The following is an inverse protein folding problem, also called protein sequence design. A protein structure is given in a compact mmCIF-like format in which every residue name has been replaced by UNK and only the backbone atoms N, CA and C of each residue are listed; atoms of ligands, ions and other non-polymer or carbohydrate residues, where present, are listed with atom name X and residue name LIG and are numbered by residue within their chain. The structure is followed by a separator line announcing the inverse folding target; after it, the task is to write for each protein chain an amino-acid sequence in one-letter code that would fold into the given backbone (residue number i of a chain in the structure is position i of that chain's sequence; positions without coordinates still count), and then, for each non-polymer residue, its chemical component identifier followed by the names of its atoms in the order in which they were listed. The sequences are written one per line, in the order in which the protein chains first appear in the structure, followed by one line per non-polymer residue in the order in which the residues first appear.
data_IF_216821514114
#
_entry.id   IF_216821514114
#
_cell.length_a   1.000
_cell.length_b   1.000
_cell.length_c   1.000
_cell.angle_alpha   90.00
_cell.angle_beta   90.00
_cell.angle_gamma   90.00
#
_symmetry.space_group_name_H-M   'P 1'
#
loop_
_entity.id
_entity.type
_entity.pdbx_description
1 polymer ?
#
# COMPACT_ATOMS: atom_id res chain seq x y z
N UNK A 1 -1.01 -28.63 41.84
CA UNK A 1 0.51 -27.95 41.35
C UNK A 1 0.93 -28.87 40.30
N UNK A 2 1.22 -27.96 39.32
CA UNK A 2 1.24 -26.22 39.08
C UNK A 2 1.44 -26.06 37.32
N UNK A 3 0.29 -25.57 36.77
CA UNK A 3 0.19 -25.45 35.30
C UNK A 3 1.18 -24.28 34.79
N UNK A 4 2.31 -24.56 34.25
CA UNK A 4 3.77 -23.52 33.52
C UNK A 4 3.18 -23.29 32.68
N UNK A 5 1.65 -22.00 32.54
CA UNK A 5 2.22 -20.93 31.19
C UNK A 5 2.88 -21.48 29.67
N UNK A 6 2.07 -21.23 28.85
CA UNK A 6 2.51 -21.01 27.70
C UNK A 6 2.15 -19.74 27.66
N UNK A 7 3.80 -18.96 27.59
CA UNK A 7 4.02 -17.84 27.11
C UNK A 7 4.14 -17.14 25.66
N UNK A 8 2.74 -16.57 25.59
CA UNK A 8 2.05 -15.76 24.55
C UNK A 8 2.37 -14.67 24.27
N UNK A 9 3.57 -14.94 23.22
CA UNK A 9 4.54 -13.85 22.37
C UNK A 9 4.05 -12.84 22.03
N UNK A 10 3.40 -11.53 22.61
CA UNK A 10 3.17 -10.52 21.94
C UNK A 10 3.64 -9.71 20.55
N UNK A 11 2.74 -9.49 19.60
CA UNK A 11 3.23 -8.96 18.70
C UNK A 11 3.64 -7.46 18.85
N UNK A 12 4.95 -7.42 19.48
CA UNK A 12 5.66 -6.34 20.08
C UNK A 12 5.45 -4.98 18.86
N UNK A 13 4.46 -4.11 19.34
CA UNK A 13 4.31 -3.13 18.25
C UNK A 13 5.69 -2.32 18.33
N UNK A 14 6.16 -1.53 17.48
CA UNK A 14 7.71 -1.26 17.03
C UNK A 14 7.52 0.10 17.64
N UNK A 15 8.29 0.90 18.59
CA UNK A 15 7.65 2.20 19.00
C UNK A 15 7.93 3.31 17.88
N UNK A 16 7.04 4.34 18.17
CA UNK A 16 6.69 5.28 17.39
C UNK A 16 7.77 6.20 16.69
N UNK A 17 8.70 6.01 18.13
CA UNK A 17 10.24 6.94 17.87
C UNK A 17 10.66 6.01 17.33
N UNK A 18 11.24 4.91 17.34
CA UNK A 18 11.90 3.91 16.60
C UNK A 18 11.72 3.78 14.64
N UNK A 19 10.58 3.83 14.91
CA UNK A 19 9.87 4.45 13.09
C UNK A 19 9.96 6.17 12.58
N UNK A 20 10.44 7.01 13.75
CA UNK A 20 10.53 8.11 13.29
C UNK A 20 12.07 8.41 12.69
N UNK A 21 12.56 7.74 14.16
CA UNK A 21 13.94 8.02 13.15
C UNK A 21 14.82 6.82 12.62
N UNK A 22 14.03 5.89 12.27
CA UNK A 22 14.24 5.27 10.70
C UNK A 22 13.84 5.98 9.16
N UNK A 23 12.85 6.65 9.75
CA UNK A 23 12.13 7.64 8.32
C UNK A 23 13.43 8.50 8.48
N UNK A 24 13.19 9.42 9.36
CA UNK A 24 14.53 10.48 9.43
C UNK A 24 15.82 10.05 8.87
N UNK A 25 16.52 8.98 8.51
CA UNK A 25 17.78 8.58 8.09
C UNK A 25 18.06 8.99 7.34
N UNK A 26 18.98 9.61 6.93
CA UNK A 26 19.45 10.49 5.54
C UNK A 26 19.87 9.59 4.76
N UNK A 27 19.91 10.19 3.35
CA UNK A 27 20.68 9.16 2.20
C UNK A 27 21.56 8.76 2.12
N UNK A 28 22.85 9.77 2.81
CA UNK A 28 24.16 10.00 3.06
C UNK A 28 24.62 8.60 3.64
N UNK A 29 24.19 8.66 4.98
CA UNK A 29 24.07 7.60 5.78
C UNK A 29 23.65 6.36 5.83
N UNK A 30 23.48 6.14 4.66
CA UNK A 30 23.25 4.53 4.14
C UNK A 30 23.94 4.10 2.72
N UNK A 31 23.62 5.27 1.74
CA UNK A 31 24.17 5.35 0.03
C UNK A 31 25.23 6.21 0.27
N UNK A 32 26.37 5.03 -0.89
CA UNK A 32 27.58 5.80 -1.42
C UNK A 32 27.64 5.53 -2.80
N UNK A 33 27.62 6.83 -3.35
CA UNK A 33 28.19 6.64 -5.04
C UNK A 33 29.71 6.84 -5.67
N UNK A 34 30.29 6.50 -6.29
CA UNK A 34 30.97 6.43 -7.17
C UNK A 34 31.48 7.91 -7.58
N UNK A 35 32.71 8.52 -7.40
CA UNK A 35 32.65 9.84 -7.42
C UNK A 35 32.52 10.28 -9.04
N UNK A 36 32.45 9.42 -10.22
CA UNK A 36 31.82 9.87 -11.64
C UNK A 36 30.36 9.95 -11.26
N UNK A 37 29.74 9.97 -9.97
CA UNK A 37 28.09 9.59 -9.93
C UNK A 37 27.00 8.53 -10.48
N UNK A 38 27.92 7.68 -10.86
CA UNK A 38 27.12 6.52 -11.93
C UNK A 38 26.80 5.49 -11.31
N UNK A 39 27.34 4.70 -10.25
CA UNK A 39 27.28 3.70 -9.58
C UNK A 39 27.29 3.62 -8.27
N UNK A 40 26.67 2.98 -7.54
CA UNK A 40 26.23 2.74 -6.33
C UNK A 40 27.70 1.98 -5.72
N UNK A 41 28.57 2.36 -4.73
CA UNK A 41 29.11 1.86 -3.85
C UNK A 41 28.96 1.50 -2.45
N UNK A 42 28.42 1.80 -1.89
CA UNK A 42 27.44 1.19 -1.08
C UNK A 42 26.24 1.22 -0.37
N UNK A 43 25.07 0.44 0.18
CA UNK A 43 25.68 -0.98 0.16
C UNK A 43 26.11 -1.80 -0.35
N UNK A 44 27.03 -3.03 0.60
CA UNK A 44 27.59 -3.94 -0.53
C UNK A 44 26.60 -4.80 -1.59
N UNK A 45 24.98 -5.04 -1.57
CA UNK A 45 24.23 -5.09 -2.21
C UNK A 45 23.71 -4.06 -3.67
N UNK A 46 24.14 -2.93 -2.90
CA UNK A 46 23.88 -2.40 -4.47
C UNK A 46 25.60 -2.13 -5.55
N UNK A 47 26.59 -2.52 -4.67
CA UNK A 47 27.84 -2.20 -5.45
C UNK A 47 27.62 -2.31 -7.32
N UNK A 48 27.86 -1.22 -7.86
CA UNK A 48 27.80 -1.42 -9.35
C UNK A 48 26.51 -1.30 -9.81
N UNK A 49 25.54 -0.81 -9.15
CA UNK A 49 24.15 -0.85 -9.93
C UNK A 49 23.86 0.86 -10.34
N UNK A 50 23.44 0.69 -11.54
CA UNK A 50 23.56 2.63 -11.52
C UNK A 50 22.81 2.98 -11.31
N UNK A 51 23.15 4.87 -11.02
CA UNK A 51 22.08 5.54 -10.38
C UNK A 51 21.26 6.02 -11.30
N UNK A 52 21.26 6.57 -12.15
CA UNK A 52 20.11 6.48 -13.72
C UNK A 52 19.62 5.45 -14.19
N UNK A 53 18.12 5.62 -14.79
CA UNK A 53 17.38 4.86 -15.30
C UNK A 53 18.21 3.69 -15.89
N UNK A 54 17.99 2.50 -15.82
CA UNK A 54 18.48 1.51 -17.38
C UNK A 54 17.83 1.40 -18.80
N UNK A 55 18.15 1.39 -19.75
CA UNK A 55 17.36 0.58 -20.71
C UNK A 55 17.80 -0.46 -21.11
N UNK A 56 17.41 -1.53 -22.19
CA UNK A 56 17.81 -2.48 -22.57
C UNK A 56 19.61 -2.87 -23.04
N UNK A 57 19.72 -1.16 -23.89
CA UNK A 57 20.98 -0.88 -24.64
C UNK A 57 22.38 -0.34 -23.29
N UNK A 58 21.69 -0.76 -22.00
CA UNK A 58 22.32 -0.20 -21.30
C UNK A 58 23.96 -1.31 -20.78
N UNK A 59 25.01 -1.44 -20.68
CA UNK A 59 26.00 -1.93 -19.83
C UNK A 59 25.60 -3.22 -18.99
N UNK A 60 24.90 -2.57 -18.11
CA UNK A 60 24.41 -3.06 -17.13
C UNK A 60 23.27 -3.96 -17.52
N UNK A 61 22.10 -3.71 -18.40
CA UNK A 61 21.31 -4.60 -19.34
C UNK A 61 21.85 -6.06 -19.12
N UNK A 62 21.35 -7.39 -19.17
CA UNK A 62 21.26 -8.67 -19.21
C UNK A 62 20.32 -9.22 -19.90
N UNK A 63 20.27 -9.33 -21.30
CA UNK A 63 19.68 -10.03 -22.60
C UNK A 63 18.93 -11.12 -22.28
N UNK A 64 18.97 -11.76 -20.61
CA UNK A 64 17.69 -12.92 -20.36
C UNK A 64 16.67 -11.86 -19.36
N UNK A 65 17.25 -10.80 -19.06
CA UNK A 65 15.85 -10.12 -18.03
C UNK A 65 14.83 -9.72 -18.93
N UNK A 66 13.46 -10.30 -17.99
CA UNK A 66 12.38 -9.69 -18.49
C UNK A 66 12.26 -7.76 -18.96
N UNK A 67 11.66 -8.04 -19.87
CA UNK A 67 11.88 -6.51 -20.87
C UNK A 67 10.54 -5.32 -20.17
N UNK A 68 11.03 -4.17 -19.42
CA UNK A 68 9.88 -3.54 -18.67
C UNK A 68 8.91 -3.28 -19.68
N UNK A 69 9.64 -2.63 -20.88
CA UNK A 69 8.92 -1.69 -22.02
C UNK A 69 8.09 -3.14 -22.84
N UNK A 70 8.30 -4.41 -23.38
CA UNK A 70 7.43 -5.15 -23.27
C UNK A 70 6.49 -5.71 -22.29
N UNK A 71 6.58 -5.47 -20.81
CA UNK A 71 5.72 -5.39 -20.15
C UNK A 71 4.12 -4.48 -20.60
N UNK A 72 5.04 -2.95 -20.09
CA UNK A 72 4.32 -2.03 -19.84
C UNK A 72 3.02 -1.96 -21.30
N UNK A 73 3.70 -2.16 -22.64
CA UNK A 73 3.20 -1.67 -23.64
C UNK A 73 1.78 -3.67 -23.94
N UNK A 74 1.68 -4.05 -23.26
CA UNK A 74 0.80 -4.81 -22.63
C UNK A 74 -0.56 -4.50 -22.43
N UNK A 75 -0.79 -3.09 -21.62
CA UNK A 75 -1.96 -2.19 -20.76
C UNK A 75 -3.04 -2.83 -21.68
N UNK A 76 -3.01 -2.03 -22.84
CA UNK A 76 -4.03 -2.00 -23.78
C UNK A 76 -4.55 -3.39 -24.46
N UNK A 77 -3.52 -4.50 -24.51
CA UNK A 77 -4.13 -5.87 -24.26
C UNK A 77 -4.98 -6.59 -23.59
N UNK A 78 -4.56 -5.83 -22.06
CA UNK A 78 -5.40 -6.69 -21.12
C UNK A 78 -6.50 -5.99 -20.50
N UNK A 79 -6.69 -4.63 -20.86
CA UNK A 79 -7.94 -3.51 -21.04
C UNK A 79 -8.70 -4.10 -22.03
N UNK A 80 -8.04 -4.64 -23.40
CA UNK A 80 -9.19 -5.96 -24.45
C UNK A 80 -9.58 -6.38 -23.65
N UNK A 81 -9.12 -7.51 -22.87
CA UNK A 81 -9.48 -8.62 -21.98
C UNK A 81 -10.56 -8.21 -21.06
N UNK A 82 -10.07 -7.40 -20.28
CA UNK A 82 -11.41 -7.25 -19.56
C UNK A 82 -12.47 -6.31 -19.83
N UNK A 83 -12.41 -5.95 -20.98
CA UNK A 83 -13.96 -5.43 -21.87
C UNK A 83 -14.57 -6.51 -22.54
N UNK A 84 -13.93 -7.66 -23.03
CA UNK A 84 -14.76 -8.85 -23.46
C UNK A 84 -14.89 -9.66 -22.55
N UNK A 85 -14.50 -9.81 -21.43
CA UNK A 85 -14.26 -10.67 -20.20
C UNK A 85 -15.58 -10.21 -19.29
N UNK A 86 -16.03 -8.63 -19.73
CA UNK A 86 -17.20 -7.92 -18.83
C UNK A 86 -18.45 -8.70 -20.05
N UNK A 87 -18.27 -8.37 -21.49
CA UNK A 87 -19.09 -8.44 -21.92
C UNK A 87 -19.75 -9.86 -22.15
N UNK A 88 -18.87 -11.23 -22.13
CA UNK A 88 -19.06 -12.39 -21.36
C UNK A 88 -19.88 -12.88 -20.22
N UNK A 89 -19.48 -11.81 -19.04
CA UNK A 89 -20.54 -12.26 -18.29
C UNK A 89 -21.72 -11.31 -18.27
N UNK A 90 -21.35 -10.67 -18.90
CA UNK A 90 -23.47 -10.01 -19.27
C UNK A 90 -23.56 -10.50 -19.57
N UNK A 91 -23.86 -11.37 -20.78
CA UNK A 91 -24.18 -12.60 -21.33
C UNK A 91 -24.81 -13.86 -20.59
N UNK A 92 -23.70 -14.19 -19.80
CA UNK A 92 -24.19 -14.82 -18.45
C UNK A 92 -23.82 -14.66 -17.66
N UNK A 93 -24.81 -13.84 -16.76
CA UNK A 93 -24.13 -13.22 -15.26
C UNK A 93 -24.02 -14.49 -14.27
N UNK A 94 -24.35 -15.90 -14.26
CA UNK A 94 -24.55 -16.59 -13.23
C UNK A 94 -22.84 -18.14 -13.70
N UNK A 95 -22.54 -17.45 -14.36
CA UNK A 95 -21.55 -18.39 -15.05
C UNK A 95 -20.44 -17.73 -13.67
N UNK A 96 -19.93 -18.57 -12.91
CA UNK A 96 -18.44 -17.90 -12.10
C UNK A 96 -16.99 -18.19 -12.63
N UNK A 97 -17.43 -18.83 -13.54
CA UNK A 97 -15.99 -18.80 -14.57
C UNK A 97 -15.48 -17.48 -15.33
N UNK A 98 -16.90 -17.25 -16.02
CA UNK A 98 -16.70 -15.09 -16.83
C UNK A 98 -16.67 -15.03 -15.13
N UNK A 99 -17.14 -14.85 -14.16
CA UNK A 99 -16.83 -14.02 -13.09
C UNK A 99 -15.55 -13.75 -12.65
N UNK A 100 -15.02 -14.76 -12.43
CA UNK A 100 -13.33 -15.32 -12.20
C UNK A 100 -12.20 -14.84 -13.41
N UNK A 101 -12.83 -14.55 -14.28
CA UNK A 101 -12.02 -14.49 -15.52
C UNK A 101 -12.13 -12.83 -15.78
N UNK A 102 -13.17 -12.04 -15.72
CA UNK A 102 -13.41 -10.91 -15.48
C UNK A 102 -13.08 -10.12 -14.18
N UNK A 103 -12.96 -10.48 -12.91
CA UNK A 103 -12.01 -10.52 -11.59
C UNK A 103 -10.21 -10.51 -12.39
N UNK A 104 -9.91 -11.51 -12.39
CA UNK A 104 -8.92 -11.99 -13.53
C UNK A 104 -8.27 -10.41 -13.87
N UNK A 105 -8.87 -10.23 -15.27
CA UNK A 105 -8.40 -9.15 -16.00
C UNK A 105 -8.53 -7.70 -15.44
N UNK A 106 -9.55 -7.51 -14.35
CA UNK A 106 -10.10 -6.10 -13.83
C UNK A 106 -8.52 -6.11 -12.59
N UNK A 107 -8.26 -7.04 -11.94
CA UNK A 107 -7.35 -6.91 -10.97
C UNK A 107 -5.95 -6.71 -12.24
N UNK A 108 -5.74 -7.35 -12.89
CA UNK A 108 -4.56 -7.00 -13.56
C UNK A 108 -4.37 -5.52 -14.36
N UNK A 109 -5.56 -5.34 -14.98
CA UNK A 109 -5.16 -3.93 -15.62
C UNK A 109 -5.09 -2.46 -13.91
N UNK A 110 -5.58 -3.08 -13.13
CA UNK A 110 -5.23 -2.59 -11.55
C UNK A 110 -3.53 -2.38 -11.56
N UNK A 111 -3.03 -3.44 -11.51
CA UNK A 111 -1.96 -3.71 -11.29
C UNK A 111 -0.83 -2.93 -12.32
N UNK A 112 -1.27 -3.63 -13.65
CA UNK A 112 -0.58 -2.61 -14.84
C UNK A 112 -0.64 -1.16 -14.88
N UNK A 113 -1.68 -0.59 -14.29
CA UNK A 113 -1.53 0.80 -13.97
C UNK A 113 -1.17 1.49 -12.89
N UNK A 114 -0.71 0.64 -11.74
CA UNK A 114 0.08 0.73 -10.92
C UNK A 114 1.33 0.87 -10.84
N UNK A 115 2.07 -0.35 -11.25
CA UNK A 115 3.27 -0.63 -11.70
C UNK A 115 3.65 0.83 -13.35
N UNK A 116 2.80 0.88 -13.64
CA UNK A 116 3.22 2.25 -14.93
C UNK A 116 3.66 3.71 -14.24
N UNK A 117 2.61 3.64 -12.70
CA UNK A 117 2.84 5.29 -11.95
C UNK A 117 3.94 4.54 -11.04
N UNK A 118 4.29 3.82 -11.21
CA UNK A 118 5.46 3.50 -10.21
C UNK A 118 7.20 3.49 -11.41
N UNK A 119 7.23 2.23 -12.30
CA UNK A 119 8.34 2.10 -13.17
C UNK A 119 7.98 2.66 -14.49
N UNK A 120 6.84 3.52 -15.16
CA UNK A 120 6.87 3.88 -16.80
C UNK A 120 8.18 4.87 -16.84
N UNK A 121 7.60 4.99 -18.07
CA UNK A 121 8.27 5.99 -19.06
C UNK A 121 9.19 7.09 -18.29
N UNK A 122 8.49 7.73 -17.28
CA UNK A 122 8.65 9.43 -16.49
C UNK A 122 9.18 8.67 -15.46
N UNK A 123 9.01 7.83 -14.73
CA UNK A 123 9.83 7.59 -13.31
C UNK A 123 11.33 7.01 -13.41
N UNK A 124 11.82 7.44 -12.76
CA UNK A 124 13.75 7.38 -12.63
C UNK A 124 13.67 5.88 -12.06
N UNK A 125 12.76 5.11 -11.93
CA UNK A 125 13.43 3.77 -11.19
C UNK A 125 13.11 2.44 -12.62
N UNK A 126 14.00 1.87 -12.39
CA UNK A 126 13.62 0.48 -13.24
C UNK A 126 13.72 -0.64 -11.93
N UNK A 127 12.79 -1.74 -11.90
CA UNK A 127 12.85 -3.29 -11.02
C UNK A 127 14.19 -4.14 -10.67
N UNK A 128 14.84 -3.99 -12.01
CA UNK A 128 16.56 -4.25 -12.09
C UNK A 128 17.59 -3.77 -11.55
N UNK A 129 16.78 -2.37 -11.30
CA UNK A 129 18.04 -1.74 -10.40
C UNK A 129 17.64 -1.86 -8.71
N UNK A 130 17.16 -2.42 -8.18
CA UNK A 130 16.72 -2.96 -6.62
C UNK A 130 17.94 -3.07 -6.07
N UNK A 131 18.99 -4.77 -6.69
CA UNK A 131 20.08 -4.50 -6.29
C UNK A 131 21.30 -4.93 -7.40
N UNK A 132 21.98 -4.88 -6.79
CA UNK A 132 23.18 -5.04 -8.06
C UNK A 132 23.11 -6.77 -8.53
N UNK A 133 23.39 -7.01 -9.64
CA UNK A 133 23.37 -8.05 -10.83
C UNK A 133 23.57 -9.58 -10.50
N UNK A 134 24.43 -9.05 -9.90
CA UNK A 134 24.92 -10.26 -8.97
C UNK A 134 23.78 -11.09 -7.57
N UNK A 135 22.81 -10.32 -7.36
CA UNK A 135 21.64 -10.71 -6.41
C UNK A 135 20.55 -10.73 -7.04
N UNK A 136 20.49 -10.41 -8.85
CA UNK A 136 19.30 -10.43 -9.58
C UNK A 136 18.92 -11.86 -9.90
N UNK A 137 18.14 -12.58 -10.07
CA UNK A 137 17.61 -13.68 -10.63
C UNK A 137 17.90 -13.84 -12.27
N UNK A 138 18.07 -14.68 -13.05
CA UNK A 138 18.09 -15.11 -14.17
C UNK A 138 17.06 -14.03 -14.94
N UNK A 139 16.30 -14.22 -14.61
CA UNK A 139 14.80 -13.73 -15.97
C UNK A 139 14.82 -12.02 -15.26
N UNK A 140 15.28 -11.49 -14.21
CA UNK A 140 15.12 -10.22 -13.73
C UNK A 140 13.99 -10.22 -12.58
N UNK A 141 13.56 -8.66 -12.74
CA UNK A 141 12.52 -8.70 -11.29
C UNK A 141 11.28 -8.29 -12.01
N UNK A 142 11.79 -7.77 -12.96
CA UNK A 142 10.40 -7.65 -14.26
C UNK A 142 9.05 -8.41 -14.31
N UNK A 143 8.60 -8.96 -12.88
CA UNK A 143 7.44 -9.92 -13.03
C UNK A 143 6.28 -9.15 -12.32
N UNK A 144 5.07 -9.40 -12.85
CA UNK A 144 3.85 -8.46 -12.83
C UNK A 144 3.39 -8.56 -11.00
N UNK A 145 4.01 -9.07 -10.28
CA UNK A 145 3.71 -9.79 -8.71
C UNK A 145 4.39 -9.05 -7.94
N UNK A 146 5.78 -9.12 -8.77
CA UNK A 146 7.06 -8.45 -8.14
C UNK A 146 7.12 -6.69 -8.23
N UNK A 147 6.63 -6.64 -9.40
CA UNK A 147 6.36 -5.05 -9.53
C UNK A 147 5.42 -4.75 -8.74
N UNK A 148 3.90 -5.15 -9.14
CA UNK A 148 3.17 -5.12 -8.33
C UNK A 148 3.62 -4.23 -6.92
N UNK A 149 3.92 -5.18 -6.12
CA UNK A 149 4.67 -5.54 -5.01
C UNK A 149 5.38 -4.06 -4.09
N UNK A 150 6.18 -4.00 -5.09
CA UNK A 150 7.59 -3.16 -4.80
C UNK A 150 6.79 -1.74 -5.42
N UNK A 151 6.11 -1.77 -6.22
CA UNK A 151 4.72 -0.69 -6.71
C UNK A 151 4.02 0.38 -5.64
N UNK A 152 3.68 -0.93 -4.80
CA UNK A 152 2.80 -0.69 -3.87
C UNK A 152 3.29 0.20 -2.69
N UNK A 153 4.43 -0.24 -2.33
CA UNK A 153 5.01 -0.11 -0.89
C UNK A 153 6.17 1.34 -1.34
N UNK A 154 6.42 1.48 -2.48
CA UNK A 154 6.60 2.66 -3.06
C UNK A 154 5.89 3.85 -3.24
N UNK A 155 4.85 3.59 -3.67
CA UNK A 155 3.11 4.62 -3.67
C UNK A 155 3.24 4.82 -2.01
N UNK A 156 3.03 4.03 -1.17
CA UNK A 156 2.60 4.29 0.65
C UNK A 156 3.67 5.11 0.98
N UNK A 157 5.56 5.10 0.17
CA UNK A 157 6.36 5.81 0.79
C UNK A 157 5.99 7.22 0.36
N UNK A 158 6.65 7.07 -0.64
CA UNK A 158 5.83 8.32 -1.42
C UNK A 158 4.82 9.60 -0.68
N UNK A 159 3.82 8.67 0.13
CA UNK A 159 2.90 9.87 0.68
C UNK A 159 4.06 10.31 2.10
N UNK A 160 4.87 9.41 2.45
CA UNK A 160 5.41 10.08 3.93
C UNK A 160 6.77 10.59 3.86
N UNK A 161 7.41 10.64 2.06
CA UNK A 161 8.64 11.72 1.73
C UNK A 161 7.26 13.24 1.38
N UNK A 162 6.27 12.96 0.90
CA UNK A 162 5.50 14.35 0.61
C UNK A 162 4.60 14.81 1.41
N UNK A 163 4.86 14.22 2.89
CA UNK A 163 4.53 15.01 4.57
C UNK A 163 6.07 15.39 4.98
N UNK A 164 7.08 15.11 4.31
CA UNK A 164 8.42 15.32 4.89
C UNK A 164 8.82 14.63 6.21
N UNK A 165 8.24 13.51 6.45
CA UNK A 165 8.55 12.57 7.26
C UNK A 165 9.48 11.68 7.15
N UNK A 166 9.74 11.09 5.45
CA UNK A 166 10.83 10.13 4.79
C UNK A 166 12.09 11.12 4.43
N UNK A 167 13.17 11.28 4.74
CA UNK A 167 14.38 11.88 4.85
C UNK A 167 14.68 11.63 3.64
N UNK A 168 14.48 10.28 3.13
CA UNK A 168 15.03 9.98 2.14
C UNK A 168 14.63 8.99 0.80
N UNK A 169 14.54 9.23 -0.85
CA UNK A 169 13.58 8.74 -1.52
C UNK A 169 13.00 7.55 -1.60
N UNK A 170 11.91 7.33 -1.36
CA UNK A 170 10.79 6.24 -1.52
C UNK A 170 11.28 5.28 -2.15
N UNK A 171 11.95 4.97 -3.44
CA UNK A 171 12.77 3.72 -3.93
C UNK A 171 13.99 3.24 -3.00
N UNK A 172 15.11 4.38 -2.79
CA UNK A 172 16.14 3.98 -1.97
C UNK A 172 16.15 3.61 -0.46
N UNK A 173 15.07 4.22 0.09
CA UNK A 173 14.49 3.71 1.15
C UNK A 173 14.33 2.35 1.38
N UNK A 174 13.22 2.22 0.34
CA UNK A 174 13.05 0.63 0.16
C UNK A 174 14.47 -0.24 -0.31
N UNK A 175 15.38 0.32 -1.14
CA UNK A 175 16.26 -0.45 -1.18
C UNK A 175 17.03 -1.08 0.23
N UNK A 176 17.51 0.35 1.06
CA UNK A 176 17.64 0.11 2.60
C UNK A 176 17.40 -0.63 3.36
N UNK A 177 16.09 -1.10 3.28
CA UNK A 177 15.37 -2.41 4.24
C UNK A 177 15.40 -3.65 3.45
N UNK A 178 15.42 -3.56 1.80
CA UNK A 178 15.95 -4.72 1.37
C UNK A 178 17.52 -5.28 1.62
N UNK A 179 18.07 -4.39 1.45
CA UNK A 179 19.70 -4.76 1.71
C UNK A 179 19.72 -4.95 3.09
N UNK A 180 19.59 -4.36 4.32
CA UNK A 180 19.21 -4.59 5.69
C UNK A 180 18.85 -6.39 6.00
N UNK A 181 17.88 -6.76 5.58
CA UNK A 181 17.25 -8.14 5.27
C UNK A 181 18.58 -9.12 4.51
N UNK A 182 18.71 -8.69 3.01
CA UNK A 182 20.05 -9.09 2.58
C UNK A 182 20.88 -9.38 3.25
N UNK A 183 21.53 -9.03 3.78
CA UNK A 183 23.01 -9.03 4.84
C UNK A 183 22.10 -9.52 6.30
N UNK A 184 20.98 -9.89 6.93
CA UNK A 184 20.40 -10.57 7.76
C UNK A 184 20.50 -12.36 7.80
N UNK A 185 20.64 -12.53 5.99
CA UNK A 185 20.19 -13.61 5.48
C UNK A 185 21.83 -14.07 5.10
N UNK A 186 23.05 -13.47 4.93
CA UNK A 186 24.28 -13.83 4.22
C UNK A 186 25.37 -13.50 5.08
N UNK A 187 25.45 -15.36 6.09
CA UNK A 187 26.74 -15.45 6.66
C UNK A 187 27.88 -15.31 5.81
N UNK A 188 28.32 -15.03 4.66
CA UNK A 188 29.40 -14.67 4.12
C UNK A 188 29.21 -13.53 2.74
N UNK A 189 30.33 -12.71 2.59
CA UNK A 189 29.78 -11.83 1.71
C UNK A 189 30.35 -12.14 0.27
N UNK A 190 30.27 -13.35 -0.23
CA UNK A 190 30.31 -13.91 -1.39
C UNK A 190 28.90 -14.81 -2.21
N UNK A 191 28.06 -14.60 -1.07
CA UNK A 191 26.72 -15.15 -0.91
C UNK A 191 25.77 -14.40 -2.49
N UNK A 192 25.61 -15.54 -3.49
CA UNK A 192 24.45 -14.86 -4.66
C UNK A 192 23.22 -14.22 -3.67
N UNK A 193 22.70 -13.53 -4.49
CA UNK A 193 21.60 -13.21 -4.02
C UNK A 193 20.40 -13.63 -5.31
N UNK A 194 20.46 -14.30 -5.97
CA UNK A 194 19.74 -14.83 -7.36
C UNK A 194 18.09 -15.52 -6.70
N UNK A 195 18.75 -16.40 -5.89
CA UNK A 195 17.49 -17.25 -5.58
C UNK A 195 16.62 -16.83 -4.03
N UNK A 196 17.00 -15.81 -3.72
CA UNK A 196 16.61 -15.78 -2.02
C UNK A 196 15.66 -14.02 -2.90
N UNK A 197 16.28 -13.14 -3.79
CA UNK A 197 15.51 -11.89 -3.47
C UNK A 197 14.29 -11.62 -4.06
N UNK A 198 13.99 -12.52 -4.92
CA UNK A 198 12.41 -12.36 -5.44
C UNK A 198 11.61 -13.17 -3.86
N UNK A 199 11.62 -14.02 -2.94
CA UNK A 199 11.36 -14.26 -1.74
C UNK A 199 11.63 -12.86 -0.49
N UNK A 200 12.37 -12.25 -0.24
CA UNK A 200 13.02 -11.12 0.16
C UNK A 200 11.54 -10.17 -0.46
N UNK A 201 12.01 -9.73 -1.69
CA UNK A 201 10.56 -9.07 -1.98
C UNK A 201 9.33 -9.49 -1.28
N UNK A 202 8.94 -10.69 -1.57
CA UNK A 202 7.72 -10.72 -0.90
C UNK A 202 7.15 -11.20 0.51
N UNK A 203 8.62 -11.80 1.24
CA UNK A 203 8.35 -11.47 2.91
C UNK A 203 8.38 -10.17 2.88
N UNK A 204 8.96 -8.99 2.25
CA UNK A 204 9.13 -7.85 2.91
C UNK A 204 7.51 -7.01 2.43
N UNK A 205 7.25 -7.26 1.60
CA UNK A 205 6.36 -6.26 0.91
C UNK A 205 4.38 -7.31 1.05
N UNK A 206 4.86 -8.41 1.88
CA UNK A 206 3.53 -9.24 2.06
C UNK A 206 2.80 -8.42 3.45
N UNK A 207 2.16 -8.24 2.90
CA UNK A 207 0.97 -7.43 4.65
C UNK A 207 0.38 -9.16 5.01
N UNK A 208 0.98 -8.99 6.46
CA UNK A 208 0.25 -10.49 6.88
C UNK A 208 -1.37 -10.57 7.27
N UNK A 209 -2.24 -10.69 5.89
CA UNK A 209 -3.43 -10.40 5.74
C UNK A 209 -3.98 -12.16 5.07
N UNK A 210 -2.73 -13.26 4.83
CA UNK A 210 -3.24 -13.95 5.07
C UNK A 210 -3.32 -14.64 5.93
N UNK A 211 -4.61 -16.18 5.74
CA UNK A 211 -5.33 -16.94 6.54
C UNK A 211 -4.46 -17.05 8.09
N UNK A 212 -3.40 -17.72 7.64
CA UNK A 212 -2.55 -18.40 8.26
C UNK A 212 -2.27 -17.27 9.33
N UNK A 213 -2.48 -17.25 10.60
CA UNK A 213 -2.80 -16.00 12.02
C UNK A 213 -0.91 -16.32 12.62
N UNK A 214 -0.36 -17.41 11.64
CA UNK A 214 1.65 -17.20 12.44
C UNK A 214 2.09 -16.75 11.03
N UNK A 215 1.80 -15.86 10.13
CA UNK A 215 3.05 -15.56 9.49
C UNK A 215 3.49 -13.91 10.13
N UNK A 216 4.63 -14.05 10.79
CA UNK A 216 5.37 -12.90 11.15
C UNK A 216 6.08 -12.56 10.04
N UNK A 217 5.26 -10.52 9.92
CA UNK A 217 5.72 -9.82 8.94
C UNK A 217 7.53 -9.65 9.33
N UNK A 218 8.38 -10.04 7.73
CA UNK A 218 9.74 -9.89 8.46
C UNK A 218 10.34 -8.22 8.16
N UNK A 219 10.08 -7.15 7.84
CA UNK A 219 10.16 -6.14 8.53
C UNK A 219 9.40 -5.12 9.43
N UNK A 220 9.03 -5.61 10.84
CA UNK A 220 8.29 -4.97 11.45
C UNK A 220 8.46 -3.15 11.31
N UNK A 221 9.72 -2.62 11.06
CA UNK A 221 9.26 -1.41 10.62
C UNK A 221 9.15 -0.90 9.85
N UNK A 222 9.58 -1.31 8.87
CA UNK A 222 8.72 -0.85 7.45
C UNK A 222 7.27 -1.18 7.46
N UNK A 223 6.81 -2.11 8.10
CA UNK A 223 5.26 -2.29 8.34
C UNK A 223 4.62 -1.57 8.64
N UNK A 224 5.22 -0.57 10.22
CA UNK A 224 4.72 0.13 10.74
C UNK A 224 5.20 1.93 10.11
N UNK A 225 5.55 2.11 8.98
CA UNK A 225 5.85 3.56 8.41
C UNK A 225 4.26 2.83 7.04
N UNK A 226 4.19 1.88 6.86
CA UNK A 226 3.13 1.71 5.85
C UNK A 226 1.77 1.93 6.25
N UNK A 227 2.07 1.64 7.67
CA UNK A 227 0.64 2.04 8.59
C UNK A 227 0.35 3.26 8.78
N UNK A 228 1.40 3.78 9.22
CA UNK A 228 1.45 5.63 9.04
C UNK A 228 1.11 5.95 7.69
N UNK A 229 1.76 5.78 6.76
CA UNK A 229 1.16 6.25 5.30
C UNK A 229 -0.29 6.01 5.41
N UNK A 230 -0.72 4.37 5.87
CA UNK A 230 -2.18 4.56 5.24
C UNK A 230 -3.05 5.23 6.61
N UNK A 231 -1.96 5.75 7.60
CA UNK A 231 -3.14 6.83 8.85
C UNK A 231 -3.23 7.94 7.32
N UNK A 232 -2.29 8.74 7.03
CA UNK A 232 -2.47 9.87 6.18
C UNK A 232 -3.72 9.66 5.13
N UNK A 233 -3.65 8.46 4.65
CA UNK A 233 -4.76 8.31 3.49
C UNK A 233 -6.21 7.26 3.92
N UNK A 234 -6.20 7.58 5.61
CA UNK A 234 -7.49 7.09 5.74
C UNK A 234 -7.63 5.56 5.53
N UNK A 235 -6.88 4.93 5.15
CA UNK A 235 -6.82 3.27 4.74
C UNK A 235 -6.38 2.24 5.43
N UNK A 236 -6.18 2.68 6.95
CA UNK A 236 -5.92 2.10 8.23
C UNK A 236 -7.19 0.79 8.25
N UNK A 237 -8.31 1.21 7.55
CA UNK A 237 -8.96 -0.48 7.92
C UNK A 237 -8.57 -1.75 7.39
N UNK A 238 -7.86 -1.06 5.89
CA UNK A 238 -6.93 -2.42 5.44
C UNK A 238 -5.95 -3.30 5.62
N UNK A 239 -5.23 -2.75 7.00
CA UNK A 239 -4.29 -3.23 7.50
C UNK A 239 -5.15 -3.77 9.04
N UNK A 240 -6.40 -3.99 9.54
CA UNK A 240 -6.70 -4.22 10.38
C UNK A 240 -7.13 -6.49 10.44
N UNK A 241 -6.34 -6.69 11.36
CA UNK A 241 -6.90 -8.24 11.75
C UNK A 241 -8.10 -8.72 11.15
N UNK A 242 -8.83 -9.86 10.86
CA UNK A 242 -10.48 -9.99 11.20
C UNK A 242 -11.06 -10.28 12.25
N UNK A 243 -10.66 -9.50 13.45
CA UNK A 243 -11.20 -9.67 14.49
C UNK A 243 -11.15 -8.36 15.49
N UNK A 244 -10.15 -7.74 14.73
CA UNK A 244 -9.83 -6.05 15.92
C UNK A 244 -11.24 -5.16 15.60
N UNK A 245 -12.00 -5.46 15.02
CA UNK A 245 -13.85 -4.22 15.20
C UNK A 245 -14.02 -3.51 15.85
N UNK A 246 -13.57 -4.69 17.32
CA UNK A 246 -13.98 -4.32 18.66
C UNK A 246 -13.21 -2.88 19.12
N UNK A 247 -12.36 -2.34 19.09
CA UNK A 247 -11.28 -1.60 19.73
C UNK A 247 -11.10 -0.09 19.00
N UNK A 248 -11.52 0.70 19.52
CA UNK A 248 -10.82 2.64 18.97
C UNK A 248 -12.40 2.68 18.86
N UNK A 249 -13.72 2.45 19.59
CA UNK A 249 -14.07 4.24 19.85
C UNK A 249 -12.85 4.56 21.32
N UNK A 250 -13.22 6.07 21.46
CA UNK A 250 -12.04 7.06 22.10
C UNK A 250 -10.63 6.45 21.78
N UNK A 251 -9.74 7.18 20.96
CA UNK A 251 -8.87 8.55 21.21
C UNK A 251 -8.93 9.62 21.64
N UNK A 252 -9.34 9.80 22.88
CA UNK A 252 -9.59 11.20 23.68
C UNK A 252 -7.89 11.72 23.64
N UNK A 253 -7.94 12.88 22.97
CA UNK A 253 -7.14 14.07 22.89
C UNK A 253 -7.42 14.23 24.45
N UNK A 254 -6.53 13.89 24.97
CA UNK A 254 -5.77 14.35 26.44
C UNK A 254 -5.16 15.80 26.38
N UNK A 255 -6.10 17.21 26.55
CA UNK A 255 -5.68 17.95 27.39
C UNK A 255 -6.66 18.47 28.70
N UNK A 256 -5.81 17.90 29.73
CA UNK A 256 -6.16 18.09 30.76
C UNK A 256 -5.26 19.35 31.98
N UNK A 257 -5.96 20.86 31.26
CA UNK A 257 -5.34 21.91 32.05
C UNK A 257 -6.44 21.58 33.87
N UNK A 258 -5.69 21.74 34.75
CA UNK A 258 -6.59 21.77 36.11
C UNK A 258 -7.46 23.15 36.01
N UNK A 259 -8.73 23.21 36.37
CA UNK A 259 -9.60 24.14 36.91
C UNK A 259 -10.65 24.04 38.00
N UNK A 260 -11.18 24.50 38.95
CA UNK A 260 -11.36 24.20 39.93
C UNK A 260 -12.97 24.75 39.73
N UNK A 261 -14.57 24.57 40.07
CA UNK A 261 -15.64 24.84 40.36
C UNK A 261 -16.27 24.17 40.38
N UNK A 262 -17.67 23.89 41.06
CA UNK A 262 -18.70 23.38 40.99
C UNK A 262 -19.53 25.37 41.17
N UNK A 263 -20.55 24.83 40.71
CA UNK A 263 -22.02 25.50 41.08
C UNK A 263 -23.01 25.21 40.32
N UNK A 264 -24.28 25.16 41.15
CA UNK A 264 -25.76 24.36 40.19
C UNK A 264 -26.57 25.69 40.70
N UNK A 265 -27.43 25.87 39.46
CA UNK A 265 -28.13 26.18 39.37
C UNK A 265 -29.16 26.32 37.89
N UNK A 266 -30.14 26.31 37.72
CA UNK A 266 -31.87 25.78 37.92
C UNK A 266 -32.33 26.64 37.02
N UNK A 267 -33.54 26.07 36.56
CA UNK A 267 -34.29 26.74 35.15
C UNK A 267 -34.74 28.09 35.30
N UNK A 268 -34.94 28.33 34.01
CA UNK A 268 -36.40 29.57 34.02
C UNK A 268 -36.51 29.60 32.24
N UNK A 269 -37.44 29.34 31.66
CA UNK A 269 -37.86 29.38 30.96
C UNK A 269 -39.39 30.47 30.43
N UNK A 270 -39.11 31.18 28.98
CA UNK A 270 -39.92 32.10 28.77
C UNK A 270 -39.68 31.72 27.07
N UNK A 271 -40.72 31.79 26.41
CA UNK A 271 -41.17 31.98 24.82
C UNK A 271 -41.37 33.40 24.40
N UNK A 272 -40.27 33.47 23.48
CA UNK A 272 -41.05 34.84 22.55
C UNK A 272 -40.60 34.31 20.94
N UNK A 273 -41.29 34.92 20.08
CA UNK A 273 -41.51 34.01 18.73
C UNK A 273 -41.67 35.21 17.66
N UNK A 274 -41.49 35.26 16.77
CA UNK A 274 -40.26 35.57 15.79
C UNK A 274 -39.55 36.52 15.20
N UNK A 275 -40.43 37.08 13.72
CA UNK A 275 -40.70 36.19 12.57
C UNK A 275 -39.55 36.77 11.36
N UNK A 276 -38.23 36.55 10.55
CA UNK A 276 -38.02 36.20 9.08
C UNK A 276 -37.45 35.56 8.79
N UNK A 277 -37.55 34.55 8.32
CA UNK A 277 -36.71 33.50 7.23
C UNK A 277 -36.23 34.19 5.97
N UNK A 278 -35.06 33.71 5.06
CA UNK A 278 -35.41 33.47 4.03
C UNK A 278 -33.37 32.79 3.71
N UNK A 279 -33.35 31.93 2.80
CA UNK A 279 -32.38 30.79 2.64
C UNK A 279 -31.76 30.71 3.12
N UNK A 280 -31.21 29.31 3.33
CA UNK A 280 -29.61 28.52 3.77
C UNK A 280 -29.76 27.68 2.57
N UNK A 281 -30.68 27.36 2.00
CA UNK A 281 -30.87 26.10 0.94
C UNK A 281 -30.11 26.17 0.00
N UNK A 282 -29.62 27.14 -0.77
CA UNK A 282 -29.68 27.60 -2.52
C UNK A 282 -27.84 27.13 -2.64
N UNK A 283 -27.21 26.84 -1.61
CA UNK A 283 -25.44 26.28 -1.93
C UNK A 283 -25.05 25.29 -2.30
N UNK A 284 -26.33 24.23 -1.88
CA UNK A 284 -25.86 22.95 -2.50
C UNK A 284 -26.55 22.22 -3.67
N UNK A 285 -26.84 23.15 -4.38
CA UNK A 285 -27.40 22.49 -5.80
C UNK A 285 -26.68 22.62 -7.25
N UNK A 286 -25.40 23.23 -7.01
CA UNK A 286 -24.87 23.86 -8.40
C UNK A 286 -23.41 22.87 -7.97
N UNK A 287 -23.33 21.50 -7.81
CA UNK A 287 -21.83 20.77 -8.20
C UNK A 287 -22.44 19.36 -8.96
N UNK A 288 -23.69 19.29 -9.92
CA UNK A 288 -24.38 18.30 -10.42
C UNK A 288 -23.93 18.30 -11.84
N UNK A 289 -22.35 17.68 -12.15
CA UNK A 289 -22.44 17.82 -13.32
C UNK A 289 -20.74 16.85 -13.90
N UNK A 290 -20.90 15.28 -13.34
CA UNK A 290 -20.07 14.50 -13.58
C UNK A 290 -20.49 12.94 -13.50
N UNK A 291 -21.04 12.21 -14.33
CA UNK A 291 -21.00 10.84 -13.49
C UNK A 291 -19.75 9.91 -13.01
N UNK A 292 -19.66 9.80 -11.99
CA UNK A 292 -18.59 9.06 -11.14
C UNK A 292 -18.78 7.60 -11.13
N UNK A 293 -18.70 6.94 -12.73
CA UNK A 293 -18.42 5.55 -12.90
C UNK A 293 -17.92 4.46 -11.86
N UNK A 294 -18.47 5.27 -10.52
CA UNK A 294 -17.16 3.65 -9.67
C UNK A 294 -17.90 4.05 -8.21
N UNK A 295 -19.43 3.73 -8.38
CA UNK A 295 -19.55 3.69 -6.71
C UNK A 295 -19.42 1.98 -6.42
N UNK A 296 -18.24 2.19 -5.50
CA UNK A 296 -17.37 1.04 -4.71
C UNK A 296 -18.15 0.20 -3.96
N UNK A 297 -17.77 -1.07 -3.53
CA UNK A 297 -17.51 -2.13 -2.51
C UNK A 297 -18.99 -1.66 -2.12
N UNK A 298 -19.21 -0.43 -0.69
CA UNK A 298 -20.26 0.04 0.09
C UNK A 298 -21.32 0.25 -0.36
N UNK A 299 -20.97 0.91 -2.21
CA UNK A 299 -22.47 1.39 -2.40
C UNK A 299 -22.96 0.16 -3.07
N UNK A 300 -22.58 -1.10 -3.68
CA UNK A 300 -23.17 -1.94 -3.42
C UNK A 300 -24.24 -2.71 -3.06
N UNK A 301 -23.11 -2.79 -1.37
CA UNK A 301 -24.17 -2.84 -0.39
C UNK A 301 -25.10 -2.37 0.06
N UNK A 302 -24.98 -1.25 0.03
CA UNK A 302 -25.93 -0.13 0.42
C UNK A 302 -27.59 -0.40 -0.73
N UNK A 303 -27.02 -0.83 -2.29
CA UNK A 303 -28.49 -1.09 -3.30
C UNK A 303 -29.01 -2.81 -2.36
N UNK A 304 -27.82 -3.76 -2.46
CA UNK A 304 -28.51 -4.87 -1.77
C UNK A 304 -29.34 -4.68 -0.43
N UNK A 305 -28.92 -3.94 0.41
CA UNK A 305 -29.69 -3.92 1.54
C UNK A 305 -31.27 -3.03 1.20
N UNK A 306 -31.48 -2.17 0.77
CA UNK A 306 -32.25 -1.53 0.19
C UNK A 306 -33.53 -2.70 -1.34
N UNK A 307 -33.04 -3.13 -2.00
CA UNK A 307 -33.24 -4.05 -2.34
C UNK A 307 -34.23 -5.84 -1.74
N UNK A 308 -33.78 -5.71 -0.68
CA UNK A 308 -34.29 -6.72 0.72
C UNK A 308 -35.05 -5.75 1.56
N UNK A 309 -35.10 -4.94 1.97
CA UNK A 309 -36.05 -3.71 2.52
C UNK A 309 -37.22 -4.02 1.41
N UNK A 310 -37.50 -3.54 0.32
CA UNK A 310 -38.27 -3.64 -0.82
C UNK A 310 -39.06 -4.72 -0.86
N UNK A 311 -37.94 -6.07 -0.77
CA UNK A 311 -39.06 -7.19 -0.68
C UNK A 311 -39.59 -7.99 0.44
N UNK A 312 -38.86 -7.32 1.23
CA UNK A 312 -40.10 -7.69 2.94
C UNK A 312 -40.91 -6.94 3.38
N UNK A 313 -41.27 -5.82 2.12
CA UNK A 313 -42.47 -4.70 2.39
C UNK A 313 -43.40 -4.95 1.52
N UNK A 314 -43.23 -5.82 0.54
CA UNK A 314 -44.14 -6.27 -0.46
C UNK A 314 -44.31 -7.35 -0.02
N UNK A 315 -43.99 -7.78 0.50
CA UNK A 315 -44.44 -9.17 1.53
C UNK A 315 -45.44 -9.22 2.45
N UNK A 316 -45.90 -8.65 2.97
CA UNK A 316 -46.57 -7.92 3.69
C UNK A 316 -47.98 -7.13 3.61
N UNK A 317 -47.98 -6.85 2.06
CA UNK A 317 -49.35 -6.92 1.24
C UNK A 317 -50.08 -8.43 1.51
#
# INVERSE_FOLDING_TARGET
MGDQSLAHSHETAVPYEVVTEMLRTPWSDVHRISPDGQKYISPQCLIGTPVQKITEDSDYWVPRWLSLESYLAQEDSEEKKKRDSKEQLRLDPHNKDFAKKHKLHMDNVSKQRKIREIFGHDSPYHPNQLVSKHHLPTDGLCEQELMYKLACKVSDLRVLHDKGELAMGPWDFLRWRIAKKIQSMFTMSAQSGSDIIKRIIFSICEDSSSKSASKIYEDPKLRAAIIRSAGYQGRLASFRKAGDRNRITKIKTNTNTAGMGRIVQRRSKVDLFPPSALSRSDKRQKRLSQPSTYGGVNAYRAQQQQQRQQQRDNSKL
#
